data_IF_875334948312
#
_entry.id   IF_875334948312
#
_cell.length_a   1.000
_cell.length_b   1.000
_cell.length_c   1.000
_cell.angle_alpha   90.00
_cell.angle_beta   90.00
_cell.angle_gamma   90.00
#
_symmetry.space_group_name_H-M   'P 1'
#
loop_
_entity.id
_entity.type
_entity.pdbx_description
1 polymer ?
#
# COMPACT_ATOMS: atom_id res chain seq x y z
N UNK A 1 27.68 -36.69 10.87
CA UNK A 1 27.78 -36.61 12.04
C UNK A 1 26.69 -37.87 12.38
N UNK A 2 27.20 -38.95 13.23
CA UNK A 2 26.35 -39.61 13.91
C UNK A 2 25.13 -38.74 14.67
N UNK A 3 23.80 -38.84 14.84
CA UNK A 3 22.99 -38.09 15.46
C UNK A 3 23.25 -38.25 16.97
N UNK A 4 22.82 -38.07 18.28
CA UNK A 4 23.41 -38.68 19.58
C UNK A 4 21.66 -38.59 19.57
N UNK A 5 21.73 -39.83 19.62
CA UNK A 5 19.86 -40.77 19.77
C UNK A 5 19.71 -40.96 21.53
N UNK A 6 18.32 -40.72 21.87
CA UNK A 6 18.14 -41.24 23.26
C UNK A 6 18.02 -43.03 23.43
N UNK A 7 18.69 -43.46 24.55
CA UNK A 7 18.50 -45.03 24.71
C UNK A 7 17.21 -45.41 24.91
N UNK A 8 16.41 -44.65 25.33
CA UNK A 8 15.19 -44.68 25.76
C UNK A 8 13.84 -44.32 25.00
N UNK A 9 13.83 -43.78 24.05
CA UNK A 9 13.02 -42.93 22.90
C UNK A 9 13.47 -43.67 21.84
N UNK A 10 14.82 -43.30 21.69
CA UNK A 10 15.28 -43.65 20.63
C UNK A 10 15.52 -42.49 19.34
N UNK A 11 14.84 -41.42 19.38
CA UNK A 11 14.50 -40.48 19.13
C UNK A 11 16.29 -39.12 19.28
N UNK A 12 15.79 -38.53 18.51
CA UNK A 12 16.76 -37.20 18.73
C UNK A 12 17.19 -36.87 20.12
N UNK A 13 17.98 -35.89 20.61
CA UNK A 13 17.94 -36.11 22.11
C UNK A 13 17.29 -34.53 22.27
N UNK A 14 16.11 -34.82 23.00
CA UNK A 14 15.84 -33.39 23.72
C UNK A 14 15.69 -32.80 25.20
N UNK A 15 16.16 -31.77 24.79
CA UNK A 15 17.29 -31.32 26.42
C UNK A 15 18.02 -32.46 27.12
N UNK A 16 19.34 -32.74 26.54
CA UNK A 16 19.98 -33.99 26.96
C UNK A 16 20.37 -33.44 28.71
N UNK A 17 20.27 -35.08 28.97
CA UNK A 17 20.27 -35.37 30.72
C UNK A 17 21.73 -36.26 30.67
N UNK A 18 22.39 -36.00 31.93
CA UNK A 18 23.37 -37.14 32.43
C UNK A 18 23.18 -37.61 33.75
N UNK A 19 22.99 -39.21 33.84
CA UNK A 19 23.27 -39.34 34.99
C UNK A 19 24.47 -39.46 35.52
N UNK A 20 25.39 -39.60 36.52
CA UNK A 20 26.79 -39.88 36.85
C UNK A 20 27.34 -40.68 35.77
N UNK A 21 27.14 -41.78 35.56
CA UNK A 21 27.90 -43.08 34.17
C UNK A 21 27.75 -42.55 33.17
N UNK A 22 27.39 -40.71 32.91
CA UNK A 22 27.73 -40.56 31.45
C UNK A 22 26.61 -40.71 30.18
N UNK A 23 26.02 -41.31 30.35
CA UNK A 23 25.01 -41.62 29.65
C UNK A 23 24.12 -40.56 29.30
N UNK A 24 23.53 -40.39 27.95
CA UNK A 24 22.52 -39.27 27.59
C UNK A 24 21.03 -40.06 27.03
N UNK A 25 20.53 -39.00 27.99
CA UNK A 25 18.99 -39.26 27.93
C UNK A 25 18.32 -38.23 27.58
N UNK A 26 16.58 -38.05 27.13
CA UNK A 26 15.92 -36.86 27.21
C UNK A 26 15.32 -36.74 28.55
N UNK A 27 15.64 -35.20 28.99
CA UNK A 27 15.27 -34.97 30.58
C UNK A 27 13.69 -35.88 31.14
N UNK A 28 13.03 -35.64 30.30
CA UNK A 28 11.44 -36.42 30.37
C UNK A 28 11.48 -37.56 30.39
N UNK A 29 12.50 -38.79 29.65
CA UNK A 29 12.63 -39.94 29.47
C UNK A 29 13.79 -40.34 30.56
N UNK A 30 14.25 -39.69 30.99
CA UNK A 30 14.85 -39.62 32.12
C UNK A 30 14.39 -39.94 33.37
N UNK A 31 13.56 -38.99 33.27
CA UNK A 31 12.91 -38.47 34.82
C UNK A 31 11.28 -39.53 34.95
N UNK A 32 11.17 -39.86 33.56
CA UNK A 32 9.75 -40.70 34.02
C UNK A 32 10.31 -42.21 34.59
N UNK A 33 11.82 -42.80 33.61
CA UNK A 33 12.17 -43.81 34.17
C UNK A 33 12.50 -43.66 35.87
N UNK A 34 13.29 -42.34 36.40
CA UNK A 34 12.95 -42.54 37.95
C UNK A 34 11.87 -42.58 38.53
N UNK A 35 10.93 -42.03 38.17
CA UNK A 35 9.45 -41.76 38.69
C UNK A 35 8.93 -43.15 38.84
N UNK A 36 9.34 -44.22 37.93
CA UNK A 36 8.93 -45.70 37.90
C UNK A 36 9.42 -46.32 39.06
N UNK A 37 10.22 -46.19 39.33
CA UNK A 37 11.40 -47.13 39.93
C UNK A 37 10.31 -46.80 41.79
N UNK A 38 11.17 -47.76 42.12
CA UNK A 38 10.65 -48.16 43.48
C UNK A 38 11.30 -47.55 44.88
N UNK A 39 12.46 -46.87 44.71
CA UNK A 39 13.16 -46.41 45.98
C UNK A 39 12.87 -45.33 45.24
N UNK A 40 12.93 -43.74 46.46
CA UNK A 40 12.68 -42.45 46.24
C UNK A 40 14.41 -41.87 45.85
N UNK A 41 15.44 -42.87 46.78
CA UNK A 41 17.04 -42.37 47.07
C UNK A 41 17.50 -42.69 46.19
N UNK A 42 17.07 -44.06 45.46
CA UNK A 42 18.06 -44.62 44.75
C UNK A 42 17.99 -44.58 42.94
N UNK A 43 18.12 -44.55 41.81
CA UNK A 43 18.05 -45.22 40.36
C UNK A 43 18.91 -45.64 39.75
N UNK A 44 18.14 -46.23 38.59
CA UNK A 44 19.50 -47.05 38.17
C UNK A 44 19.35 -46.22 36.48
N UNK A 45 20.89 -46.10 35.48
CA UNK A 45 20.72 -45.72 34.29
C UNK A 45 19.75 -46.80 33.39
N UNK A 46 18.93 -46.30 32.55
CA UNK A 46 18.54 -47.26 31.47
C UNK A 46 19.60 -47.98 30.77
N UNK A 47 20.40 -47.53 30.14
CA UNK A 47 21.49 -47.65 29.41
C UNK A 47 22.57 -48.97 29.94
N UNK A 48 23.04 -48.33 31.03
CA UNK A 48 24.24 -49.31 31.49
C UNK A 48 23.42 -50.37 32.70
N UNK A 49 22.89 -49.56 33.56
CA UNK A 49 22.15 -50.12 34.95
C UNK A 49 22.95 -49.69 35.95
N UNK A 50 23.96 -48.94 36.43
CA UNK A 50 24.71 -48.24 37.04
C UNK A 50 23.38 -47.71 37.90
N UNK A 51 23.28 -48.03 39.10
CA UNK A 51 22.83 -47.46 40.14
C UNK A 51 23.56 -45.57 40.69
N UNK A 52 22.68 -44.98 40.80
CA UNK A 52 23.26 -44.01 41.35
C UNK A 52 22.17 -43.34 42.52
N UNK A 53 22.05 -42.16 43.32
CA UNK A 53 21.66 -41.68 44.42
C UNK A 53 20.81 -40.16 43.74
N UNK A 54 19.21 -39.89 43.52
CA UNK A 54 18.77 -39.29 42.96
C UNK A 54 18.47 -37.49 44.25
N UNK A 55 18.33 -38.13 45.27
CA UNK A 55 18.43 -37.50 46.90
C UNK A 55 20.00 -36.36 46.42
N UNK A 56 19.74 -35.01 46.74
CA UNK A 56 21.02 -34.11 46.97
C UNK A 56 20.71 -33.58 48.23
N UNK A 57 21.50 -34.23 49.27
CA UNK A 57 22.01 -33.40 50.08
C UNK A 57 21.83 -31.65 50.41
N UNK A 58 20.64 -31.50 51.69
CA UNK A 58 20.34 -29.96 52.13
C UNK A 58 22.12 -28.88 52.46
N UNK A 59 22.24 -28.59 51.53
CA UNK A 59 23.98 -27.49 51.83
C UNK A 59 23.75 -27.08 53.12
N UNK A 60 22.70 -26.16 53.92
CA UNK A 60 22.52 -25.80 55.19
C UNK A 60 22.97 -27.06 56.20
N UNK A 61 23.48 -27.82 56.05
CA UNK A 61 23.92 -29.00 56.64
C UNK A 61 25.34 -29.69 56.19
N UNK A 62 25.96 -29.45 55.33
CA UNK A 62 27.12 -29.75 54.78
C UNK A 62 27.78 -27.90 54.86
N UNK A 63 29.56 -28.55 55.38
CA UNK A 63 30.25 -27.24 56.02
C UNK A 63 30.58 -26.57 53.78
N UNK A 64 30.78 -25.36 54.21
CA UNK A 64 31.04 -24.43 53.16
C UNK A 64 32.08 -24.65 52.33
N UNK A 65 33.16 -25.54 52.52
CA UNK A 65 34.20 -25.95 52.03
C UNK A 65 33.96 -27.39 50.62
N UNK A 66 33.02 -27.90 51.11
CA UNK A 66 32.63 -28.87 50.21
C UNK A 66 31.31 -28.37 49.13
N UNK A 67 30.66 -27.61 49.10
CA UNK A 67 29.54 -27.42 48.10
C UNK A 67 30.11 -26.87 46.74
N UNK A 68 31.36 -26.95 46.58
CA UNK A 68 31.43 -26.76 45.12
C UNK A 68 31.69 -28.43 44.37
N UNK A 69 31.55 -29.51 45.20
CA UNK A 69 32.18 -30.42 45.40
C UNK A 69 29.93 -31.32 45.43
N UNK A 70 29.17 -30.55 45.79
CA UNK A 70 28.39 -31.30 45.32
C UNK A 70 27.49 -30.72 44.48
N UNK A 71 27.49 -32.14 43.50
CA UNK A 71 26.66 -31.48 42.54
C UNK A 71 25.16 -32.51 42.17
N UNK A 72 24.17 -32.14 41.54
CA UNK A 72 23.08 -32.44 41.04
C UNK A 72 23.74 -33.85 40.57
N UNK A 73 23.20 -35.02 40.70
CA UNK A 73 23.28 -36.50 40.06
C UNK A 73 22.92 -36.98 38.68
N UNK A 74 21.68 -36.17 38.38
CA UNK A 74 21.38 -35.73 36.95
C UNK A 74 21.58 -34.28 36.43
N UNK A 75 22.70 -34.26 35.53
CA UNK A 75 23.09 -32.87 34.80
C UNK A 75 22.33 -32.61 33.85
N UNK A 76 21.67 -31.70 33.17
CA UNK A 76 21.89 -31.28 32.19
C UNK A 76 23.14 -30.95 31.22
N UNK A 77 23.29 -31.55 30.06
CA UNK A 77 24.31 -31.43 29.16
C UNK A 77 23.92 -30.20 27.76
N UNK A 78 24.56 -29.26 27.76
CA UNK A 78 24.73 -28.11 26.29
C UNK A 78 25.50 -28.91 25.61
N UNK A 79 24.77 -29.48 24.65
CA UNK A 79 25.63 -30.03 23.46
C UNK A 79 25.37 -29.23 22.51
N UNK A 80 26.28 -28.30 21.73
CA UNK A 80 26.09 -27.94 20.21
C UNK A 80 26.01 -28.74 19.21
N UNK A 81 24.85 -28.87 19.17
CA UNK A 81 24.21 -30.03 17.57
C UNK A 81 24.39 -28.67 16.30
N UNK A 82 25.71 -28.91 16.15
CA UNK A 82 25.99 -28.18 14.81
C UNK A 82 25.66 -26.87 14.25
N UNK A 83 26.87 -26.19 14.19
CA UNK A 83 27.31 -24.73 13.26
C UNK A 83 25.96 -25.03 12.09
N UNK A 84 25.81 -25.73 11.52
CA UNK A 84 24.55 -25.71 10.46
C UNK A 84 23.52 -24.95 11.21
N UNK A 85 22.91 -25.10 12.49
CA UNK A 85 22.18 -24.33 12.99
C UNK A 85 22.03 -22.74 12.83
N UNK A 86 23.06 -22.15 12.94
CA UNK A 86 23.52 -21.03 12.82
C UNK A 86 22.78 -20.33 11.29
N UNK A 87 23.37 -21.24 10.48
CA UNK A 87 23.15 -21.10 9.15
C UNK A 87 21.67 -21.07 8.71
N UNK A 88 20.73 -22.22 9.21
CA UNK A 88 19.79 -21.66 8.71
C UNK A 88 18.83 -21.26 9.62
N UNK A 89 19.14 -20.50 10.99
CA UNK A 89 18.44 -19.83 11.81
C UNK A 89 19.04 -17.56 11.25
N UNK A 90 20.58 -18.15 10.49
CA UNK A 90 20.70 -16.86 9.74
C UNK A 90 19.74 -16.72 8.30
N UNK A 91 19.78 -17.94 7.62
CA UNK A 91 18.72 -17.45 6.58
C UNK A 91 17.19 -17.43 7.18
N UNK A 92 16.44 -18.11 7.87
CA UNK A 92 15.62 -17.55 8.70
C UNK A 92 15.43 -15.85 8.88
N UNK A 93 16.54 -15.70 9.63
CA UNK A 93 15.95 -14.47 10.24
C UNK A 93 16.25 -13.42 8.89
N UNK A 94 17.09 -13.68 7.69
CA UNK A 94 17.08 -12.46 6.39
C UNK A 94 15.69 -13.05 5.88
N UNK A 95 15.04 -14.15 5.88
CA UNK A 95 13.77 -13.98 5.30
C UNK A 95 12.63 -12.84 5.85
N UNK A 96 12.48 -13.51 7.44
CA UNK A 96 11.81 -12.32 8.39
C UNK A 96 11.70 -11.15 8.28
N UNK A 97 13.55 -10.65 7.64
CA UNK A 97 13.93 -8.89 8.10
C UNK A 97 13.08 -8.98 6.32
N UNK A 98 13.38 -9.47 5.45
CA UNK A 98 12.50 -9.02 3.85
C UNK A 98 11.29 -9.11 3.94
N UNK A 99 10.38 -10.26 4.58
CA UNK A 99 9.20 -9.82 4.78
C UNK A 99 8.55 -8.66 5.69
N UNK A 100 9.35 -8.43 6.45
CA UNK A 100 9.03 -7.13 7.57
C UNK A 100 9.14 -6.02 6.50
N UNK A 101 10.59 -5.44 5.65
CA UNK A 101 10.22 -4.96 4.56
C UNK A 101 9.17 -4.84 3.38
N UNK A 102 8.71 -5.99 3.01
CA UNK A 102 7.64 -6.11 2.24
C UNK A 102 6.22 -5.38 2.76
N UNK A 103 6.17 -5.74 3.68
CA UNK A 103 4.01 -5.80 4.90
C UNK A 103 4.43 -3.94 5.14
N UNK A 104 5.74 -3.17 5.81
CA UNK A 104 5.58 -1.98 5.62
C UNK A 104 5.45 -1.01 4.09
N UNK A 105 6.39 -2.13 3.25
CA UNK A 105 6.23 -1.37 1.90
C UNK A 105 4.29 -1.40 1.53
N UNK A 106 3.75 -2.51 1.45
CA UNK A 106 2.84 -2.89 1.30
C UNK A 106 1.53 -1.59 2.02
N UNK A 107 1.92 -1.36 3.49
CA UNK A 107 1.20 -0.69 4.60
C UNK A 107 0.61 1.13 3.99
N UNK A 108 2.46 0.95 3.59
CA UNK A 108 2.50 2.79 3.14
C UNK A 108 1.99 2.69 1.67
N UNK A 109 1.87 1.60 0.43
CA UNK A 109 1.02 1.83 -0.49
C UNK A 109 -0.65 1.57 0.05
N UNK A 110 -1.12 1.18 0.68
CA UNK A 110 -2.10 0.88 1.18
C UNK A 110 -2.77 2.50 1.34
N UNK A 111 -1.95 3.04 2.66
CA UNK A 111 -2.30 4.33 2.70
C UNK A 111 -2.81 4.83 1.92
N UNK A 112 -1.39 5.34 1.36
CA UNK A 112 -1.60 6.52 -0.14
C UNK A 112 -2.39 6.39 -0.76
N UNK A 113 -3.14 4.62 -1.24
CA UNK A 113 -4.17 4.18 -2.30
C UNK A 113 -5.42 5.03 -1.92
N UNK A 114 -5.60 4.68 -0.08
CA UNK A 114 -6.83 5.07 0.26
C UNK A 114 -6.60 6.70 0.48
N UNK A 115 -6.12 7.16 0.77
CA UNK A 115 -5.89 9.06 1.14
C UNK A 115 -6.28 9.53 -0.46
N UNK A 116 -5.71 8.70 -2.00
CA UNK A 116 -6.20 9.41 -2.96
C UNK A 116 -7.42 8.92 -3.47
N UNK A 117 -8.14 7.75 -2.88
CA UNK A 117 -9.33 7.19 -3.36
C UNK A 117 -10.31 8.63 -2.82
N UNK A 118 -9.78 9.01 -1.51
CA UNK A 118 -11.19 9.22 -0.59
C UNK A 118 -10.93 10.88 -1.21
N UNK A 119 -9.64 11.33 -2.05
CA UNK A 119 -9.66 12.08 -2.40
C UNK A 119 -10.40 12.43 -3.37
N UNK A 120 -10.65 11.83 -4.21
CA UNK A 120 -11.26 11.42 -5.63
C UNK A 120 -12.28 11.43 -5.18
N UNK A 121 -13.29 10.37 -4.06
CA UNK A 121 -14.66 10.51 -3.86
C UNK A 121 -15.04 11.83 -3.43
N UNK A 122 -14.29 12.59 -3.01
CA UNK A 122 -14.60 13.79 -2.19
C UNK A 122 -14.84 15.13 -3.33
N UNK A 123 -13.48 15.15 -4.20
CA UNK A 123 -13.64 16.01 -5.20
C UNK A 123 -14.85 15.61 -6.12
N UNK A 124 -15.07 14.66 -6.35
CA UNK A 124 -16.51 13.86 -7.24
C UNK A 124 -17.92 14.32 -6.58
N UNK A 125 -17.43 14.53 -5.50
CA UNK A 125 -18.83 14.76 -4.93
C UNK A 125 -19.40 16.07 -4.61
N UNK A 126 -18.51 16.95 -4.22
CA UNK A 126 -18.26 18.32 -4.46
C UNK A 126 -18.78 19.43 -5.83
N UNK A 127 -17.91 18.39 -6.86
CA UNK A 127 -18.92 18.47 -8.60
C UNK A 127 -19.58 18.32 -8.64
N UNK A 128 -20.06 17.14 -7.73
CA UNK A 128 -21.84 16.47 -8.22
C UNK A 128 -22.91 17.25 -7.35
N UNK A 129 -22.44 17.86 -6.33
CA UNK A 129 -23.31 19.07 -5.41
C UNK A 129 -23.15 20.44 -6.19
N UNK A 130 -22.25 21.18 -6.40
CA UNK A 130 -22.34 21.84 -7.35
C UNK A 130 -22.63 21.79 -8.50
N UNK A 131 -22.94 21.50 -9.21
CA UNK A 131 -24.08 21.36 -10.46
C UNK A 131 -25.08 21.14 -10.08
N UNK A 132 -25.82 20.42 -9.08
CA UNK A 132 -27.11 20.48 -8.53
C UNK A 132 -27.62 21.63 -7.75
N UNK A 133 -26.53 22.63 -7.30
CA UNK A 133 -27.04 23.83 -6.79
C UNK A 133 -26.78 25.10 -8.22
N UNK A 134 -26.02 24.53 -9.00
CA UNK A 134 -26.14 25.42 -10.15
C UNK A 134 -28.02 25.54 -10.96
N UNK A 135 -28.01 24.08 -11.15
CA UNK A 135 -29.07 23.71 -11.36
C UNK A 135 -30.65 24.27 -10.67
N UNK A 136 -30.21 24.39 -9.92
CA UNK A 136 -31.74 24.44 -8.75
C UNK A 136 -31.63 26.44 -9.22
N UNK A 137 -30.54 27.06 -9.05
CA UNK A 137 -30.14 28.28 -9.32
C UNK A 137 -30.61 29.05 -10.31
N UNK A 138 -30.36 27.94 -11.53
CA UNK A 138 -30.98 28.25 -12.87
C UNK A 138 -32.24 28.25 -13.08
N UNK A 139 -33.01 27.32 -12.38
CA UNK A 139 -34.76 27.02 -12.10
C UNK A 139 -35.31 28.37 -11.40
N UNK A 140 -34.51 28.69 -10.49
CA UNK A 140 -35.26 29.62 -9.77
C UNK A 140 -34.99 31.42 -10.36
N UNK A 141 -33.84 31.49 -11.06
CA UNK A 141 -33.95 32.74 -12.02
C UNK A 141 -34.54 32.42 -12.90
N UNK A 142 -35.21 31.26 -13.65
CA UNK A 142 -36.52 31.26 -14.44
C UNK A 142 -37.91 31.68 -14.31
N UNK A 143 -37.52 31.50 -12.95
CA UNK A 143 -39.38 31.59 -12.30
C UNK A 143 -39.25 32.99 -12.37
N UNK A 144 -38.47 33.83 -11.90
CA UNK A 144 -38.30 35.27 -11.39
C UNK A 144 -37.70 35.94 -12.72
N UNK A 145 -37.78 35.52 -13.77
CA UNK A 145 -37.75 36.04 -15.49
C UNK A 145 -39.17 35.76 -16.04
N UNK A 146 -39.63 34.58 -15.41
CA UNK A 146 -41.26 34.83 -15.75
C UNK A 146 -42.07 35.24 -15.37
N UNK A 147 -41.49 35.49 -14.00
CA UNK A 147 -42.64 36.30 -13.09
C UNK A 147 -42.38 37.98 -13.49
N UNK A 148 -41.21 38.32 -13.51
CA UNK A 148 -40.90 39.82 -14.12
C UNK A 148 -41.57 40.21 -15.04
N UNK A 149 -41.71 38.90 -16.36
CA UNK A 149 -42.35 39.30 -17.69
C UNK A 149 -43.65 39.46 -17.62
N UNK A 150 -44.73 38.09 -16.82
CA UNK A 150 -46.10 38.27 -15.94
C UNK A 150 -46.36 39.86 -15.68
N UNK A 151 -45.54 39.92 -14.53
CA UNK A 151 -45.35 42.06 -14.22
C UNK A 151 -45.43 42.90 -15.73
N UNK A 152 -44.59 42.51 -16.21
CA UNK A 152 -44.15 43.09 -17.28
C UNK A 152 -45.57 43.61 -17.93
N UNK A 153 -45.70 42.17 -18.75
CA UNK A 153 -47.21 42.61 -19.79
C UNK A 153 -48.34 43.22 -19.18
N UNK A 154 -48.50 42.52 -17.72
CA UNK A 154 -50.23 43.03 -16.88
C UNK A 154 -49.87 44.47 -17.22
N UNK A 155 -48.35 45.01 -16.64
CA UNK A 155 -48.05 46.61 -16.55
C UNK A 155 -48.69 47.67 -17.99
N UNK A 156 -47.80 46.49 -18.81
CA UNK A 156 -48.54 47.31 -20.59
C UNK A 156 -49.56 47.03 -21.04
N UNK A 157 -50.31 46.36 -20.35
CA UNK A 157 -51.69 46.19 -20.69
C UNK A 157 -52.72 47.35 -20.37
N UNK A 158 -52.51 47.38 -18.89
CA UNK A 158 -52.87 48.86 -18.10
C UNK A 158 -52.64 49.85 -18.98
N UNK A 159 -51.13 50.29 -19.60
CA UNK A 159 -51.04 51.27 -20.24
C UNK A 159 -51.61 51.74 -21.14
N UNK A 160 -51.22 50.30 -22.21
CA UNK A 160 -52.63 50.45 -23.50
C UNK A 160 -54.20 50.59 -23.45
N UNK A 161 -54.05 49.67 -22.39
CA UNK A 161 -55.61 50.18 -21.87
C UNK A 161 -56.03 51.59 -21.44
N UNK A 162 -55.24 52.40 -20.90
CA UNK A 162 -55.36 54.01 -20.27
C UNK A 162 -54.77 54.92 -21.73
N UNK A 163 -54.08 54.52 -22.39
CA UNK A 163 -53.77 55.55 -23.71
C UNK A 163 -54.80 54.79 -24.98
N UNK A 164 -55.65 53.95 -24.95
CA UNK A 164 -56.59 54.03 -25.99
C UNK A 164 -58.09 54.56 -25.25
N UNK A 165 -58.01 54.34 -23.97
CA UNK A 165 -59.53 55.52 -23.43
C UNK A 165 -58.87 56.59 -23.48
N UNK A 166 -57.32 57.52 -23.04
CA UNK A 166 -57.79 58.52 -23.60
C UNK A 166 -57.27 59.18 -24.86
N UNK A 167 -56.98 58.29 -25.71
CA UNK A 167 -57.01 58.49 -27.24
C UNK A 167 -59.13 58.50 -27.84
N UNK A 168 -59.61 57.82 -27.33
CA UNK A 168 -61.10 57.66 -27.59
C UNK A 168 -62.04 59.11 -26.85
N UNK A 169 -60.80 59.63 -25.47
CA UNK A 169 -62.04 60.94 -24.91
C UNK A 169 -61.46 62.18 -25.50
N UNK A 170 -60.29 62.38 -26.77
CA UNK A 170 -59.91 63.13 -27.55
C UNK A 170 -60.80 63.40 -28.70
N UNK A 171 -61.32 64.86 -28.69
CA UNK A 171 -62.62 64.67 -29.70
C UNK A 171 -61.46 65.43 -31.65
N UNK A 172 -61.74 64.00 -32.38
CA UNK A 172 -61.30 63.92 -33.71
C UNK A 172 -61.88 65.35 -34.84
N UNK A 173 -61.11 66.54 -34.73
CA UNK A 173 -61.30 67.27 -35.43
C UNK A 173 -60.94 67.36 -37.15
N UNK A 174 -61.48 66.80 -37.65
CA UNK A 174 -61.54 66.75 -39.13
C UNK A 174 -60.97 68.26 -39.74
N UNK A 175 -60.21 68.11 -40.22
CA UNK A 175 -59.26 69.33 -41.36
C UNK A 175 -59.36 68.74 -42.77
N UNK A 176 -60.00 69.47 -43.26
CA UNK A 176 -60.12 68.92 -45.09
C UNK A 176 -59.04 69.79 -46.03
N UNK A 177 -58.75 70.11 -46.76
CA UNK A 177 -58.12 70.57 -47.96
C UNK A 177 -56.41 70.75 -47.63
N UNK A 178 -55.60 71.02 -48.42
CA UNK A 178 -55.31 71.08 -50.06
C UNK A 178 -54.02 70.25 -50.12
N UNK A 179 -54.32 69.62 -51.53
CA UNK A 179 -53.04 69.43 -52.56
C UNK A 179 -51.94 70.71 -52.72
N UNK A 180 -50.59 70.65 -52.82
CA UNK A 180 -49.53 71.29 -53.22
C UNK A 180 -48.81 70.12 -53.83
N UNK A 181 -48.43 69.69 -55.19
CA UNK A 181 -47.05 68.94 -55.68
C UNK A 181 -46.24 69.91 -55.58
N UNK A 182 -44.94 69.01 -55.73
CA UNK A 182 -43.50 68.65 -56.07
C UNK A 182 -42.93 70.13 -56.55
N UNK A 183 -41.72 70.36 -55.93
CA UNK A 183 -40.66 70.45 -56.25
C UNK A 183 -39.69 70.87 -55.39
N UNK A 184 -38.18 70.12 -54.57
CA UNK A 184 -36.96 70.22 -55.79
C UNK A 184 -36.07 70.87 -55.38
N UNK A 185 -35.28 70.20 -54.39
CA UNK A 185 -33.78 70.57 -54.58
C UNK A 185 -32.60 69.86 -53.16
N UNK A 186 -32.04 68.63 -53.42
CA UNK A 186 -31.14 68.61 -52.71
C UNK A 186 -30.22 68.83 -52.00
N UNK A 187 -29.74 68.78 -50.57
CA UNK A 187 -28.39 68.39 -50.37
C UNK A 187 -28.22 67.78 -48.94
N UNK A 188 -27.88 66.83 -48.92
CA UNK A 188 -26.43 66.06 -47.58
C UNK A 188 -26.62 66.87 -46.28
N UNK A 189 -27.12 65.78 -45.37
CA UNK A 189 -26.35 65.22 -44.32
C UNK A 189 -27.04 64.23 -43.65
N UNK A 190 -26.25 63.33 -43.04
CA UNK A 190 -26.93 61.62 -42.91
C UNK A 190 -27.00 61.97 -41.37
N UNK A 191 -27.68 61.14 -41.16
CA UNK A 191 -27.97 60.42 -39.48
C UNK A 191 -29.00 59.29 -39.75
N UNK A 192 -29.49 58.43 -38.70
CA UNK A 192 -29.11 58.26 -37.84
C UNK A 192 -28.98 56.66 -37.29
N UNK A 193 -29.56 56.43 -35.91
CA UNK A 193 -29.09 55.30 -35.09
C UNK A 193 -30.71 54.50 -35.00
N UNK A 194 -30.71 52.98 -35.32
CA UNK A 194 -31.35 52.11 -34.47
C UNK A 194 -31.62 50.77 -34.67
N UNK A 195 -30.95 49.67 -34.15
CA UNK A 195 -31.56 48.53 -34.14
C UNK A 195 -33.14 47.62 -35.06
N UNK A 196 -32.47 47.11 -35.33
CA UNK A 196 -33.21 45.68 -35.89
C UNK A 196 -32.44 44.52 -36.28
N UNK A 197 -32.58 43.22 -35.53
CA UNK A 197 -32.82 42.03 -36.65
C UNK A 197 -34.16 41.62 -37.17
N UNK A 198 -33.93 41.04 -38.12
CA UNK A 198 -33.17 39.72 -38.56
C UNK A 198 -32.91 38.90 -39.67
N UNK A 199 -32.61 38.05 -39.96
CA UNK A 199 -32.20 37.17 -40.62
C UNK A 199 -31.64 37.10 -41.77
N UNK A 200 -30.55 36.19 -42.22
CA UNK A 200 -30.10 35.40 -43.15
C UNK A 200 -29.20 35.94 -44.45
N UNK A 201 -27.68 35.65 -44.81
CA UNK A 201 -27.15 35.78 -45.63
C UNK A 201 -26.60 33.76 -45.96
N UNK A 202 -26.83 33.29 -47.06
CA UNK A 202 -26.93 32.21 -47.63
C UNK A 202 -25.52 32.48 -48.68
N UNK A 203 -24.48 31.45 -48.65
CA UNK A 203 -23.74 31.11 -50.15
C UNK A 203 -22.47 30.48 -49.67
N UNK A 204 -22.50 28.77 -49.40
CA UNK A 204 -22.12 28.10 -50.27
C UNK A 204 -20.35 27.61 -49.87
N UNK A 205 -20.84 26.55 -49.24
CA UNK A 205 -19.66 25.40 -49.38
C UNK A 205 -17.79 25.47 -49.36
N UNK A 206 -17.29 25.33 -48.54
CA UNK A 206 -16.21 24.46 -48.41
C UNK A 206 -16.36 23.41 -47.00
N UNK A 207 -16.54 22.06 -47.24
CA UNK A 207 -16.24 21.08 -46.19
C UNK A 207 -15.04 21.17 -45.80
N UNK A 208 -14.59 21.57 -44.43
CA UNK A 208 -13.31 20.89 -43.69
C UNK A 208 -13.38 19.93 -42.77
N UNK A 209 -13.16 19.20 -42.72
CA UNK A 209 -13.10 18.13 -41.83
C UNK A 209 -13.43 18.34 -39.96
N UNK A 210 -14.37 17.29 -39.74
CA UNK A 210 -14.37 17.72 -38.61
C UNK A 210 -13.38 17.67 -37.64
N UNK A 211 -12.92 18.79 -36.66
CA UNK A 211 -12.02 18.43 -35.37
C UNK A 211 -12.56 17.17 -34.56
N UNK A 212 -11.89 16.19 -34.92
CA UNK A 212 -11.97 14.97 -34.11
C UNK A 212 -11.76 15.43 -32.25
N UNK A 213 -13.04 15.35 -31.38
CA UNK A 213 -12.31 15.32 -30.03
C UNK A 213 -11.23 15.22 -29.77
N UNK A 214 -11.34 16.13 -28.96
CA UNK A 214 -9.71 15.66 -27.83
C UNK A 214 -9.72 14.22 -27.67
N UNK A 215 -8.67 13.21 -27.96
CA UNK A 215 -8.71 12.39 -27.77
C UNK A 215 -8.13 12.32 -25.91
N UNK A 216 -9.00 11.73 -25.25
CA UNK A 216 -8.81 11.69 -23.83
C UNK A 216 -8.10 10.57 -23.48
N UNK A 217 -6.59 11.01 -23.45
CA UNK A 217 -5.56 10.23 -23.19
C UNK A 217 -6.05 9.30 -21.88
N UNK A 218 -6.39 7.98 -22.27
CA UNK A 218 -6.92 6.58 -21.17
C UNK A 218 -7.29 6.93 -19.68
N UNK A 219 -8.65 6.44 -19.96
CA UNK A 219 -8.80 5.65 -19.03
C UNK A 219 -7.98 5.08 -18.25
N UNK A 220 -7.98 5.31 -16.68
CA UNK A 220 -7.02 4.72 -15.69
C UNK A 220 -7.53 3.21 -15.87
N UNK A 221 -8.72 2.58 -16.42
CA UNK A 221 -9.22 1.43 -16.73
C UNK A 221 -9.22 0.61 -18.16
N UNK A 222 -7.79 0.68 -18.28
CA UNK A 222 -7.74 0.08 -19.84
C UNK A 222 -7.01 -1.55 -19.18
N UNK A 223 -8.02 -2.47 -19.20
CA UNK A 223 -7.31 -3.67 -18.88
C UNK A 223 -6.66 -4.89 -20.16
N UNK A 224 -6.35 -3.92 -21.68
CA UNK A 224 -5.72 -4.34 -22.64
C UNK A 224 -4.33 -4.20 -22.75
N UNK A 225 -3.23 -3.74 -21.99
CA UNK A 225 -2.01 -3.61 -22.07
C UNK A 225 -1.06 -4.50 -21.16
N UNK A 226 -0.29 -5.33 -21.42
CA UNK A 226 0.57 -5.72 -20.57
C UNK A 226 1.13 -5.07 -19.81
N UNK A 227 0.91 -5.33 -18.32
CA UNK A 227 2.10 -4.45 -17.24
C UNK A 227 3.28 -4.88 -17.44
N UNK A 228 4.22 -3.95 -17.24
CA UNK A 228 5.65 -4.31 -17.38
C UNK A 228 6.18 -4.88 -16.38
N UNK A 229 6.36 -6.12 -16.05
CA UNK A 229 7.04 -6.94 -15.46
C UNK A 229 8.57 -6.67 -14.85
N UNK A 230 8.33 -5.70 -13.74
CA UNK A 230 9.89 -6.00 -13.21
C UNK A 230 10.07 -7.56 -12.47
N UNK A 231 10.76 -8.13 -13.54
CA UNK A 231 11.17 -9.86 -13.32
C UNK A 231 12.37 -9.86 -13.14
N UNK A 232 13.48 -9.58 -12.56
CA UNK A 232 14.87 -9.55 -12.34
C UNK A 232 15.48 -10.83 -13.00
N UNK A 233 14.72 -11.98 -13.75
CA UNK A 233 14.79 -13.20 -13.68
C UNK A 233 14.55 -13.64 -15.19
N UNK A 234 15.00 -13.01 -16.36
CA UNK A 234 15.06 -13.62 -18.07
C UNK A 234 16.64 -13.45 -18.34
N UNK A 235 17.48 -13.92 -18.18
CA UNK A 235 19.05 -14.61 -18.19
C UNK A 235 18.45 -15.30 -19.74
N UNK A 236 18.73 -14.41 -21.19
CA UNK A 236 19.19 -15.21 -22.00
C UNK A 236 20.41 -15.39 -22.14
N UNK A 237 19.91 -17.41 -22.51
CA UNK A 237 20.59 -18.16 -23.13
C UNK A 237 21.45 -18.22 -24.65
N UNK A 238 22.64 -17.97 -24.33
CA UNK A 238 23.61 -17.83 -25.20
C UNK A 238 24.29 -18.43 -25.20
N UNK A 239 24.73 -19.76 -26.22
CA UNK A 239 25.61 -21.49 -26.38
C UNK A 239 26.81 -20.93 -25.30
N UNK A 240 27.17 -21.88 -24.51
CA UNK A 240 28.93 -22.24 -24.45
C UNK A 240 29.36 -23.10 -25.02
N UNK A 241 30.51 -22.21 -26.24
CA UNK A 241 31.26 -23.52 -26.96
C UNK A 241 32.52 -23.88 -25.95
N UNK A 242 32.50 -25.17 -26.10
CA UNK A 242 34.53 -25.78 -25.23
C UNK A 242 35.35 -25.56 -25.63
N UNK A 243 35.95 -24.79 -24.37
CA UNK A 243 37.69 -25.73 -24.34
C UNK A 243 37.98 -26.00 -23.20
N UNK A 244 38.59 -26.96 -23.03
CA UNK A 244 39.20 -27.49 -22.06
C UNK A 244 40.87 -27.09 -21.13
N UNK A 245 40.99 -27.62 -20.43
CA UNK A 245 42.30 -26.89 -19.34
C UNK A 245 43.40 -26.97 -19.08
N UNK A 246 43.95 -26.17 -18.54
CA UNK A 246 45.83 -26.45 -17.96
C UNK A 246 46.15 -26.59 -16.32
N UNK A 247 45.57 -27.12 -15.78
CA UNK A 247 46.85 -28.06 -14.66
C UNK A 247 48.17 -26.63 -14.26
N UNK A 248 48.11 -26.69 -13.05
CA UNK A 248 48.99 -26.75 -11.76
C UNK A 248 50.57 -26.38 -11.89
N UNK A 249 51.39 -25.71 -10.35
CA UNK A 249 51.70 -26.08 -9.74
C UNK A 249 51.69 -25.25 -8.23
N UNK A 250 51.46 -25.93 -7.07
CA UNK A 250 51.28 -25.39 -5.52
C UNK A 250 52.73 -24.82 -5.51
N UNK A 251 52.81 -23.95 -4.53
CA UNK A 251 54.22 -24.08 -3.85
C UNK A 251 54.36 -23.71 -2.36
N UNK A 252 54.74 -24.60 -1.66
CA UNK A 252 54.55 -24.93 -0.30
C UNK A 252 55.49 -23.38 0.26
N UNK A 253 55.55 -23.25 1.54
CA UNK A 253 56.27 -22.73 2.31
C UNK A 253 55.65 -22.57 3.74
N UNK A 254 55.95 -23.16 4.71
CA UNK A 254 56.53 -23.16 6.36
C UNK A 254 56.15 -21.81 7.03
N UNK A 255 55.65 -22.08 8.43
CA UNK A 255 55.61 -21.67 9.09
C UNK A 255 56.39 -20.47 9.90
N UNK A 256 56.30 -19.31 10.38
CA UNK A 256 56.79 -19.51 12.04
C UNK A 256 56.13 -19.26 13.13
N UNK A 257 56.30 -19.66 14.37
CA UNK A 257 55.78 -19.65 15.92
C UNK A 257 56.24 -18.32 16.33
N UNK A 258 56.17 -17.39 17.22
CA UNK A 258 57.01 -17.01 18.34
C UNK A 258 55.70 -15.55 19.10
N UNK A 259 55.38 -16.23 19.79
CA UNK A 259 55.16 -15.45 21.74
C UNK A 259 55.25 -13.28 21.46
N UNK A 260 54.57 -12.56 21.86
CA UNK A 260 55.02 -11.93 23.89
C UNK A 260 53.78 -11.60 23.75
N UNK A 261 53.18 -11.74 25.14
CA UNK A 261 52.88 -10.85 26.21
C UNK A 261 52.53 -9.39 25.76
N UNK A 262 51.80 -8.46 26.78
CA UNK A 262 51.44 -7.32 27.49
C UNK A 262 51.16 -6.72 27.60
N UNK A 263 50.02 -6.65 29.55
CA UNK A 263 49.78 -5.53 29.56
C UNK A 263 48.35 -4.85 29.20
N UNK A 264 47.29 -4.70 29.68
CA UNK A 264 47.14 -4.34 31.64
C UNK A 264 47.63 -3.22 31.83
N UNK A 265 46.79 -1.56 31.40
CA UNK A 265 46.56 -0.42 31.84
C UNK A 265 45.33 0.13 31.66
N UNK A 266 44.72 1.14 32.54
CA UNK A 266 43.67 1.93 32.37
C UNK A 266 42.28 1.68 31.87
#
# INVERSE_FOLDING_TARGET
MEALTCGICLDELKIPVSPPCGHLHCEQCLFAHIEAGADAMEASCPTCRTSFHTASPDLRFVPKKYHNFMVPSVRRVFIEVDADAQSSTTALKARVAKLDEQVNSLRLDKAMLMERCEANISASRVHAEGEKNERLAKEKLQEEVQELRRKYENMKDKYRGLKAANEASTPRLKRKSSDALLDGSSSVVAGPSQISDPMSVRGTLGFRPFAKRPRLLASPFDLSKPIPSSDPLRRVHHPLSLSTPAYLPAIFSHQNVSDSNGSVEN
#
